data_IF_726962388029
#
_entry.id   IF_726962388029
#
_cell.length_a   1.000
_cell.length_b   1.000
_cell.length_c   1.000
_cell.angle_alpha   90.00
_cell.angle_beta   90.00
_cell.angle_gamma   90.00
#
_symmetry.space_group_name_H-M   'P 1'
#
loop_
_entity.id
_entity.type
_entity.pdbx_description
1 polymer ?
#
# COMPACT_ATOMS: atom_id res chain seq x y z
N UNK A 1 12.03 -27.75 -29.56
CA UNK A 1 10.66 -27.28 -29.38
C UNK A 1 10.12 -27.61 -28.70
N UNK A 2 9.99 -28.39 -27.79
CA UNK A 2 9.86 -28.77 -26.16
C UNK A 2 10.58 -28.64 -24.99
N UNK A 3 11.64 -28.03 -25.27
CA UNK A 3 12.43 -26.89 -23.96
C UNK A 3 12.33 -25.71 -23.69
N UNK A 4 11.93 -25.31 -25.30
CA UNK A 4 11.10 -24.02 -25.40
C UNK A 4 9.96 -23.68 -24.47
N UNK A 5 9.13 -24.76 -24.81
CA UNK A 5 7.31 -24.40 -23.77
C UNK A 5 7.93 -24.55 -22.67
N UNK A 6 8.90 -25.68 -22.02
CA UNK A 6 9.25 -25.61 -20.62
C UNK A 6 10.07 -24.65 -20.29
N UNK A 7 10.81 -23.69 -20.64
CA UNK A 7 11.22 -22.58 -20.01
C UNK A 7 10.06 -20.91 -20.39
N UNK A 8 8.75 -21.34 -20.99
CA UNK A 8 7.96 -20.77 -21.00
C UNK A 8 7.22 -20.61 -19.90
N UNK A 9 6.73 -21.90 -19.53
CA UNK A 9 6.20 -22.45 -18.36
C UNK A 9 6.43 -22.10 -17.41
N UNK A 10 8.06 -22.22 -16.98
CA UNK A 10 9.04 -21.78 -15.84
C UNK A 10 8.87 -20.79 -15.51
N UNK A 11 9.22 -19.87 -16.56
CA UNK A 11 9.02 -18.19 -16.53
C UNK A 11 7.75 -16.96 -16.33
N UNK A 12 6.52 -18.21 -16.72
CA UNK A 12 5.60 -17.85 -16.23
C UNK A 12 5.10 -17.97 -14.57
N UNK A 13 5.43 -19.42 -14.29
CA UNK A 13 5.01 -19.56 -12.96
C UNK A 13 5.76 -18.87 -12.42
N UNK A 14 7.37 -18.86 -12.04
CA UNK A 14 8.04 -17.72 -11.69
C UNK A 14 7.19 -16.05 -11.29
N UNK A 15 6.72 -15.72 -12.92
CA UNK A 15 5.99 -14.33 -12.94
C UNK A 15 4.88 -14.62 -11.70
N UNK A 16 3.73 -15.51 -11.74
CA UNK A 16 2.80 -15.71 -10.97
C UNK A 16 3.73 -15.34 -9.40
N UNK A 17 4.61 -16.33 -8.58
CA UNK A 17 4.74 -16.03 -7.60
C UNK A 17 5.65 -14.90 -7.44
N UNK A 18 6.01 -14.11 -7.81
CA UNK A 18 6.49 -12.73 -8.11
C UNK A 18 5.66 -11.47 -7.46
N UNK A 19 4.39 -12.04 -8.61
CA UNK A 19 2.92 -11.15 -8.48
C UNK A 19 2.07 -11.31 -7.40
N UNK A 20 2.70 -12.36 -6.76
CA UNK A 20 1.36 -13.02 -5.39
C UNK A 20 2.35 -12.33 -4.36
N UNK A 21 3.35 -12.47 -4.38
CA UNK A 21 4.43 -11.97 -2.94
C UNK A 21 4.08 -10.61 -3.04
N UNK A 22 3.98 -10.18 -4.52
CA UNK A 22 4.32 -8.37 -3.95
C UNK A 22 2.65 -7.59 -4.02
N UNK A 23 2.08 -8.92 -4.54
CA UNK A 23 0.52 -8.40 -3.99
C UNK A 23 0.10 -8.31 -2.32
N UNK A 24 0.69 -9.98 -1.66
CA UNK A 24 0.88 -9.82 -0.50
C UNK A 24 1.30 -8.99 0.38
N UNK A 25 2.47 -8.49 0.09
CA UNK A 25 3.19 -7.19 0.24
C UNK A 25 2.01 -5.83 0.21
N UNK A 26 1.71 -5.69 -0.93
CA UNK A 26 0.67 -4.89 -0.97
C UNK A 26 -0.49 -4.92 0.16
N UNK A 27 -0.79 -5.70 0.33
CA UNK A 27 -1.87 -5.65 1.56
C UNK A 27 -1.54 -5.88 2.82
N UNK A 28 -0.16 -5.90 3.00
CA UNK A 28 -0.12 -5.73 4.42
C UNK A 28 1.09 -4.47 4.77
N UNK A 29 1.86 -3.77 4.08
CA UNK A 29 2.03 -2.40 4.04
C UNK A 29 1.48 -1.30 3.23
N UNK A 30 0.80 -0.62 3.31
CA UNK A 30 -0.26 0.39 2.44
C UNK A 30 1.08 1.75 2.60
N UNK A 31 2.12 1.95 3.68
CA UNK A 31 3.12 2.82 4.04
C UNK A 31 4.19 3.02 2.79
N UNK A 32 4.28 2.43 2.00
CA UNK A 32 5.50 2.18 0.57
C UNK A 32 4.81 2.43 -0.39
N UNK A 33 3.75 2.32 -1.13
CA UNK A 33 3.41 2.67 -2.09
C UNK A 33 2.92 4.67 -2.53
N UNK A 34 2.48 5.35 -1.11
CA UNK A 34 1.93 6.81 -1.37
C UNK A 34 2.68 7.75 -1.70
N UNK A 35 4.11 7.79 -1.31
CA UNK A 35 5.12 8.51 -1.76
C UNK A 35 5.62 8.71 -3.16
N UNK A 36 5.42 7.58 -3.83
CA UNK A 36 5.85 7.52 -5.50
C UNK A 36 4.84 7.77 -6.39
N UNK A 37 3.57 8.16 -5.75
CA UNK A 37 2.28 8.16 -7.23
C UNK A 37 2.46 9.43 -8.06
N UNK A 38 2.33 10.58 -7.41
CA UNK A 38 2.33 11.75 -7.82
C UNK A 38 3.38 11.83 -9.31
N UNK A 39 4.10 12.06 -8.83
CA UNK A 39 5.48 12.39 -9.74
C UNK A 39 6.15 11.18 -11.19
N UNK A 40 5.35 9.73 -10.28
CA UNK A 40 5.50 8.91 -11.48
C UNK A 40 3.83 8.49 -12.58
N UNK A 41 2.97 9.30 -11.82
CA UNK A 41 1.62 9.37 -12.72
C UNK A 41 2.12 10.51 -14.01
N UNK A 42 2.69 11.75 -13.14
CA UNK A 42 2.90 13.14 -14.26
C UNK A 42 3.94 12.36 -15.27
N UNK A 43 5.01 11.55 -14.90
CA UNK A 43 5.92 11.14 -15.90
C UNK A 43 5.37 10.49 -17.28
N UNK A 44 4.53 9.53 -16.41
CA UNK A 44 3.82 8.83 -17.44
C UNK A 44 3.07 9.60 -18.51
N UNK A 45 2.13 10.39 -17.85
CA UNK A 45 1.59 11.35 -18.89
C UNK A 45 2.29 11.91 -19.58
N UNK A 46 3.16 12.57 -19.22
CA UNK A 46 4.60 13.37 -20.28
C UNK A 46 4.71 12.31 -20.96
N UNK A 47 5.05 10.91 -21.43
CA UNK A 47 5.61 9.75 -22.04
C UNK A 47 4.49 9.55 -22.66
N UNK A 48 3.41 9.38 -22.45
CA UNK A 48 2.18 8.95 -23.36
C UNK A 48 1.74 10.57 -24.14
N UNK A 49 1.89 11.28 -24.05
CA UNK A 49 1.98 13.07 -25.03
C UNK A 49 2.74 12.76 -25.49
N UNK A 50 4.07 12.75 -25.34
CA UNK A 50 5.22 12.48 -26.63
C UNK A 50 5.25 11.63 -27.75
N UNK A 51 4.28 10.53 -27.32
CA UNK A 51 4.04 9.75 -28.47
C UNK A 51 2.59 9.79 -29.40
N UNK A 52 1.57 10.78 -29.17
CA UNK A 52 0.42 11.20 -29.64
C UNK A 52 0.92 11.91 -30.39
N UNK A 53 0.44 11.81 -31.33
CA UNK A 53 0.92 13.37 -32.65
C UNK A 53 -0.32 14.23 -32.87
N UNK A 54 -1.55 14.02 -32.94
CA UNK A 54 -2.45 14.86 -32.42
C UNK A 54 -4.33 14.50 -31.66
N UNK A 55 -5.00 14.58 -31.70
CA UNK A 55 -5.16 16.37 -30.70
C UNK A 55 -4.69 16.14 -29.33
N UNK A 56 -3.81 16.92 -29.42
CA UNK A 56 -2.95 16.64 -27.85
C UNK A 56 -3.92 17.55 -27.17
N UNK A 57 -4.69 18.72 -26.94
CA UNK A 57 -5.26 19.45 -26.04
C UNK A 57 -6.42 18.53 -25.54
N UNK A 58 -6.87 17.52 -26.12
CA UNK A 58 -8.08 16.80 -25.78
C UNK A 58 -7.88 16.00 -24.75
N UNK A 59 -7.04 15.30 -25.36
CA UNK A 59 -6.41 14.52 -25.10
C UNK A 59 -5.75 14.21 -23.49
N UNK A 60 -4.78 15.82 -23.15
CA UNK A 60 -3.95 15.89 -22.50
C UNK A 60 -5.04 16.21 -21.28
N UNK A 61 -6.24 16.89 -21.46
CA UNK A 61 -7.15 17.48 -20.71
C UNK A 61 -7.86 17.00 -20.17
N UNK A 62 -8.43 15.56 -20.49
CA UNK A 62 -9.42 14.23 -20.19
C UNK A 62 -8.14 13.46 -19.32
N UNK A 63 -6.84 13.05 -20.03
CA UNK A 63 -6.20 12.05 -19.37
C UNK A 63 -5.36 13.13 -17.87
N UNK A 64 -5.12 14.32 -17.87
CA UNK A 64 -4.89 14.60 -16.73
C UNK A 64 -6.18 14.96 -15.45
N UNK A 65 -7.19 14.97 -16.27
CA UNK A 65 -8.36 15.04 -15.39
C UNK A 65 -8.75 13.55 -14.64
N UNK A 66 -8.54 12.38 -15.51
CA UNK A 66 -8.31 11.40 -15.17
C UNK A 66 -7.27 10.84 -14.11
N UNK A 67 -6.45 11.65 -14.09
CA UNK A 67 -4.85 11.67 -13.51
C UNK A 67 -5.05 12.26 -11.81
N UNK A 68 -6.05 13.26 -12.17
CA UNK A 68 -6.04 14.17 -10.83
C UNK A 68 -7.26 13.05 -9.76
N UNK A 69 -8.26 13.10 -10.59
CA UNK A 69 -8.99 12.03 -9.78
C UNK A 69 -8.89 11.25 -9.29
N UNK A 70 -7.68 10.46 -9.90
CA UNK A 70 -6.99 9.13 -9.55
C UNK A 70 -6.25 9.34 -8.23
N UNK A 71 -5.23 10.16 -7.85
CA UNK A 71 -4.37 10.77 -7.24
C UNK A 71 -5.23 11.49 -6.22
N UNK A 72 -6.40 12.13 -6.50
CA UNK A 72 -7.42 12.14 -5.39
C UNK A 72 -7.80 11.30 -4.42
N UNK A 73 -8.42 10.27 -5.21
CA UNK A 73 -8.74 8.69 -4.82
C UNK A 73 -7.83 8.47 -3.46
N UNK A 74 -6.28 8.21 -4.09
CA UNK A 74 -5.70 7.69 -3.61
C UNK A 74 -5.02 8.63 -1.92
N UNK A 75 -4.89 9.66 -2.28
CA UNK A 75 -4.87 10.76 -1.23
C UNK A 75 -6.33 10.54 0.23
N UNK A 76 -7.69 10.31 -0.73
CA UNK A 76 -8.35 10.00 0.12
C UNK A 76 -7.71 8.65 1.04
N UNK A 77 -8.19 7.38 0.40
CA UNK A 77 -7.45 6.25 0.85
C UNK A 77 -5.99 6.51 1.29
N UNK A 78 -5.35 7.40 1.35
CA UNK A 78 -4.13 7.26 2.31
C UNK A 78 -4.39 8.25 3.99
N UNK A 79 -5.78 8.66 3.72
CA UNK A 79 -5.79 9.73 4.77
C UNK A 79 -6.83 8.59 5.81
N UNK A 80 -7.35 7.81 5.13
CA UNK A 80 -8.36 6.69 5.72
C UNK A 80 -7.82 5.72 6.53
N UNK A 81 -6.47 5.28 5.66
CA UNK A 81 -5.11 4.50 6.38
C UNK A 81 -4.78 4.82 7.58
N UNK A 82 -4.40 6.59 7.68
CA UNK A 82 -3.74 6.72 8.69
C UNK A 82 -4.72 6.99 10.23
N UNK A 83 -6.13 7.32 9.68
CA UNK A 83 -6.96 6.92 10.51
C UNK A 83 -7.27 5.69 11.70
N UNK A 84 -7.19 4.97 10.56
CA UNK A 84 -7.72 3.02 10.92
C UNK A 84 -6.25 2.67 11.77
N UNK A 85 -5.03 3.55 11.42
CA UNK A 85 -3.42 2.93 11.90
C UNK A 85 -3.90 3.94 13.33
N UNK A 86 -4.02 5.38 13.43
CA UNK A 86 -4.39 5.71 14.50
C UNK A 86 -5.50 5.35 15.27
N UNK A 87 -6.40 4.60 15.09
CA UNK A 87 -7.35 3.87 16.02
C UNK A 87 -6.22 2.87 16.43
N UNK A 88 -6.02 1.84 15.74
CA UNK A 88 -5.68 0.67 16.37
C UNK A 88 -4.42 0.64 17.26
N UNK A 89 -3.67 1.61 17.44
CA UNK A 89 -2.23 2.59 18.07
C UNK A 89 -2.69 2.59 19.00
N UNK A 90 -3.93 3.40 19.53
CA UNK A 90 -4.90 4.04 20.62
C UNK A 90 -5.64 2.62 21.21
N UNK A 91 -6.03 1.90 20.19
CA UNK A 91 -6.69 0.29 21.14
C UNK A 91 -5.46 -0.54 21.87
N UNK A 92 -4.45 -0.35 21.10
CA UNK A 92 -3.25 -1.23 21.87
C UNK A 92 -2.62 -0.58 23.00
N UNK A 93 -2.71 0.55 22.93
CA UNK A 93 -1.66 1.75 24.01
C UNK A 93 -3.26 1.74 25.24
N UNK A 94 -4.42 1.49 25.29
CA UNK A 94 -5.54 0.77 25.87
C UNK A 94 -5.41 -0.69 26.35
N UNK A 95 -5.19 -1.36 25.64
CA UNK A 95 -4.72 -2.90 26.28
C UNK A 95 -3.41 -2.82 27.09
N UNK A 96 -2.47 -2.38 26.59
CA UNK A 96 -1.16 -2.28 27.10
C UNK A 96 -1.41 -1.64 28.69
N UNK A 97 -1.84 -0.32 29.03
CA UNK A 97 -2.42 0.05 29.95
C UNK A 97 -2.96 -0.94 31.58
N UNK A 98 -4.14 -1.65 30.74
CA UNK A 98 -4.83 -2.59 31.21
C UNK A 98 -3.58 -3.84 32.06
N UNK A 99 -3.23 -4.24 30.70
CA UNK A 99 -2.16 -5.26 31.14
C UNK A 99 -0.99 -4.86 32.27
N UNK A 100 -0.74 -3.32 31.88
CA UNK A 100 0.62 -2.94 32.75
C UNK A 100 -0.62 -3.08 34.82
N UNK A 101 -1.23 -2.70 34.84
CA UNK A 101 -2.47 -2.47 35.68
C UNK A 101 -2.37 -3.91 36.10
N UNK A 102 -3.32 -5.03 35.70
CA UNK A 102 -3.34 -6.29 35.77
C UNK A 102 -1.94 -6.98 36.60
N UNK A 103 -0.74 -6.63 36.23
CA UNK A 103 0.82 -6.56 36.23
C UNK A 103 0.91 -6.46 37.66
N UNK A 104 0.56 -4.95 37.84
CA UNK A 104 0.41 -4.47 39.21
C UNK A 104 0.15 -4.82 40.12
N UNK A 105 -1.58 -5.51 40.32
CA UNK A 105 -2.15 -6.30 41.08
C UNK A 105 -1.69 -7.37 41.33
N UNK A 106 -1.06 -8.14 40.52
CA UNK A 106 -0.60 -9.60 40.65
C UNK A 106 0.53 -9.34 41.21
N UNK A 107 1.73 -8.06 41.50
CA UNK A 107 2.46 -7.90 41.75
C UNK A 107 2.23 -8.00 43.33
N UNK A 108 1.26 -6.90 43.53
CA UNK A 108 0.93 -6.22 44.99
C UNK A 108 0.47 -7.81 46.03
N UNK A 109 -0.40 -8.70 45.06
CA UNK A 109 -0.47 -10.05 45.36
C UNK A 109 0.50 -10.73 46.03
N UNK A 110 1.51 -10.88 45.33
CA UNK A 110 2.82 -11.80 45.45
C UNK A 110 3.34 -11.50 46.98
N UNK A 111 3.34 -9.66 46.77
CA UNK A 111 4.70 -8.90 48.11
C UNK A 111 3.72 -9.48 49.13
N UNK A 112 1.98 -9.36 48.97
CA UNK A 112 0.98 -9.60 50.42
C UNK A 112 1.75 -10.74 51.03
N UNK A 113 1.56 -11.93 50.20
CA UNK A 113 2.00 -13.17 50.31
C UNK A 113 3.01 -13.97 51.07
N UNK A 114 4.22 -13.27 50.95
CA UNK A 114 5.36 -13.48 50.93
C UNK A 114 5.46 -12.76 52.94
#
# INVERSE_FOLDING_TARGET
>A
MWIFTILLIEAAYILSEILSVTLAAMLHCPRIYMAMDRIMIETLLQAILQQVEQPKKDLEHNLRALLNEAVSKMDLVSKEELERQRTALNNANQRLNDLLKQVEELEEKISIKK
#
